data_IF_595096718210
#
_entry.id   IF_595096718210
#
_cell.length_a   1.000
_cell.length_b   1.000
_cell.length_c   1.000
_cell.angle_alpha   90.00
_cell.angle_beta   90.00
_cell.angle_gamma   90.00
#
_symmetry.space_group_name_H-M   'P 1'
#
loop_
_entity.id
_entity.type
_entity.pdbx_description
1 polymer ?
2 non-polymer ?
3 water ?
#
# COMPACT_ATOMS: atom_id res chain seq x y z
N UNK A 2 4.42 5.83 -10.42
CA UNK A 2 4.58 5.06 -9.10
C UNK A 2 4.66 6.10 -7.97
N UNK A 3 3.89 5.91 -6.90
CA UNK A 3 3.85 6.85 -5.77
C UNK A 3 5.26 7.06 -5.20
N UNK A 4 5.62 8.32 -5.02
CA UNK A 4 6.92 8.74 -4.48
C UNK A 4 6.95 8.89 -2.97
N UNK A 5 5.90 8.51 -2.27
CA UNK A 5 5.77 8.73 -0.81
C UNK A 5 6.79 7.89 -0.05
N UNK A 6 7.47 8.50 0.92
CA UNK A 6 8.36 7.77 1.87
C UNK A 6 7.83 8.09 3.26
N UNK A 7 7.98 7.15 4.17
CA UNK A 7 7.60 7.36 5.58
C UNK A 7 8.56 6.64 6.51
N UNK A 8 8.49 7.07 7.76
CA UNK A 8 9.38 6.61 8.83
C UNK A 8 8.75 5.55 9.71
N UNK A 9 9.56 5.05 10.66
CA UNK A 9 9.14 3.89 11.44
C UNK A 9 7.87 4.23 12.23
N UNK A 10 7.63 5.46 12.68
CA UNK A 10 6.43 5.73 13.52
C UNK A 10 5.30 6.37 12.71
N UNK A 11 5.32 6.18 11.41
CA UNK A 11 4.27 6.63 10.48
C UNK A 11 3.40 5.42 10.09
N UNK A 12 2.10 5.59 10.24
CA UNK A 12 1.18 4.51 9.79
C UNK A 12 1.21 4.37 8.28
N UNK A 13 0.99 3.11 7.85
CA UNK A 13 0.78 2.79 6.42
C UNK A 13 -0.17 1.61 6.33
N UNK A 14 -0.45 1.15 5.12
CA UNK A 14 -1.33 -0.01 4.96
C UNK A 14 -0.62 -1.19 4.31
N UNK A 15 -0.86 -2.36 4.89
CA UNK A 15 -0.64 -3.63 4.21
C UNK A 15 -1.98 -4.07 3.64
N UNK A 16 -1.94 -4.74 2.53
CA UNK A 16 -3.16 -5.37 1.97
C UNK A 16 -2.76 -6.73 1.46
N UNK A 17 -3.11 -7.71 2.23
CA UNK A 17 -2.80 -9.05 1.82
C UNK A 17 -3.43 -9.56 0.42
N UNK A 18 -4.59 -8.92 0.15
CA UNK A 18 -5.30 -9.13 -1.13
C UNK A 18 -4.48 -8.63 -2.34
N UNK A 19 -3.85 -7.46 -2.18
CA UNK A 19 -3.16 -6.71 -3.28
C UNK A 19 -1.66 -6.99 -3.35
N UNK A 20 -1.03 -7.43 -2.27
CA UNK A 20 0.44 -7.44 -2.21
C UNK A 20 0.98 -8.56 -3.07
N UNK A 21 2.23 -8.42 -3.51
CA UNK A 21 2.98 -9.55 -4.13
C UNK A 21 3.90 -10.21 -3.11
N UNK A 22 4.13 -9.59 -1.97
CA UNK A 22 4.80 -10.31 -0.87
C UNK A 22 4.50 -9.59 0.42
N UNK A 23 4.76 -10.26 1.55
CA UNK A 23 4.43 -9.73 2.86
C UNK A 23 5.04 -8.36 3.23
N UNK A 24 6.13 -7.94 2.59
CA UNK A 24 6.85 -6.67 2.90
C UNK A 24 6.22 -5.49 2.16
N UNK A 25 5.30 -5.72 1.25
CA UNK A 25 4.69 -4.62 0.47
C UNK A 25 3.80 -3.75 1.36
N UNK A 26 3.69 -2.47 0.98
CA UNK A 26 2.87 -1.51 1.73
C UNK A 26 2.56 -0.33 0.84
N UNK A 27 1.45 0.33 1.16
CA UNK A 27 1.08 1.59 0.48
C UNK A 27 0.79 2.66 1.52
N UNK A 28 0.98 3.90 1.15
CA UNK A 28 0.78 5.06 2.04
C UNK A 28 -0.72 5.25 2.34
N UNK A 29 -1.00 5.96 3.41
CA UNK A 29 -2.41 6.13 3.81
C UNK A 29 -3.19 6.77 2.66
N UNK A 30 -2.74 7.87 2.02
CA UNK A 30 -3.54 8.44 0.94
C UNK A 30 -3.78 7.51 -0.25
N UNK A 31 -2.77 6.71 -0.61
CA UNK A 31 -2.97 5.76 -1.70
C UNK A 31 -4.02 4.72 -1.29
N UNK A 32 -4.01 4.26 -0.04
CA UNK A 32 -5.07 3.35 0.44
C UNK A 32 -6.43 4.04 0.32
N UNK A 33 -6.55 5.24 0.87
CA UNK A 33 -7.85 5.96 0.92
C UNK A 33 -8.40 6.17 -0.49
N UNK A 34 -7.54 6.38 -1.46
CA UNK A 34 -7.94 6.74 -2.84
C UNK A 34 -8.08 5.51 -3.71
N UNK A 35 -7.98 4.30 -3.15
CA UNK A 35 -8.17 3.03 -3.87
C UNK A 35 -9.34 2.24 -3.32
N UNK A 36 -9.51 1.07 -3.92
CA UNK A 36 -10.69 0.20 -3.70
C UNK A 36 -10.22 -1.08 -3.02
N UNK A 37 -10.46 -1.19 -1.72
CA UNK A 37 -10.05 -2.40 -0.95
C UNK A 37 -11.21 -2.94 -0.15
N UNK A 38 -12.44 -2.69 -0.60
CA UNK A 38 -13.61 -3.22 0.10
C UNK A 38 -13.54 -4.77 0.06
N UNK A 39 -13.72 -5.32 1.22
CA UNK A 39 -13.62 -6.75 1.53
C UNK A 39 -12.22 -7.29 1.29
N UNK A 40 -11.21 -6.43 1.18
CA UNK A 40 -9.83 -6.96 1.14
C UNK A 40 -9.35 -7.24 2.55
N UNK A 41 -8.29 -8.06 2.66
CA UNK A 41 -7.64 -8.34 3.95
C UNK A 41 -6.57 -7.28 4.17
N UNK A 42 -6.99 -6.10 4.56
CA UNK A 42 -6.03 -5.01 4.83
C UNK A 42 -5.92 -4.70 6.31
N UNK A 43 -4.80 -4.04 6.63
CA UNK A 43 -4.43 -3.63 7.99
C UNK A 43 -3.74 -2.28 7.94
N UNK A 44 -4.25 -1.29 8.66
CA UNK A 44 -3.42 -0.11 8.99
C UNK A 44 -2.46 -0.52 10.10
N UNK A 45 -1.20 -0.17 9.96
CA UNK A 45 -0.16 -0.63 10.92
C UNK A 45 1.16 0.11 10.68
N UNK A 46 2.14 -0.18 11.51
CA UNK A 46 3.52 0.31 11.29
C UNK A 46 4.24 -0.74 10.45
N UNK A 47 5.20 -0.29 9.64
CA UNK A 47 5.90 -1.14 8.65
C UNK A 47 7.41 -0.97 8.75
N UNK A 48 7.94 -0.31 9.78
CA UNK A 48 9.38 -0.03 9.90
C UNK A 48 9.81 1.04 8.92
N UNK A 49 8.86 1.84 8.42
CA UNK A 49 9.15 2.88 7.43
C UNK A 49 9.16 2.28 6.07
N UNK A 50 9.31 3.08 5.05
CA UNK A 50 9.40 2.51 3.71
C UNK A 50 8.98 3.47 2.63
N UNK A 51 8.82 2.89 1.46
CA UNK A 51 8.44 3.62 0.23
C UNK A 51 7.13 3.02 -0.26
N UNK A 52 6.28 3.83 -0.84
CA UNK A 52 4.96 3.33 -1.27
C UNK A 52 5.07 2.41 -2.49
N UNK A 53 4.27 1.35 -2.55
CA UNK A 53 4.24 0.38 -3.66
C UNK A 53 3.13 0.71 -4.66
N UNK A 54 2.33 1.75 -4.41
CA UNK A 54 1.17 2.05 -5.28
C UNK A 54 1.63 2.46 -6.68
N UNK A 55 1.13 1.77 -7.69
CA UNK A 55 1.56 2.00 -9.09
C UNK A 55 2.64 1.06 -9.55
N UNK A 56 3.30 0.33 -8.63
CA UNK A 56 4.41 -0.59 -8.95
C UNK A 56 3.85 -1.98 -9.25
N UNK A 57 3.74 -2.34 -10.53
CA UNK A 57 3.16 -3.66 -10.93
C UNK A 57 4.03 -4.83 -10.43
N UNK A 58 5.32 -4.65 -10.12
CA UNK A 58 6.17 -5.71 -9.54
C UNK A 58 5.80 -5.99 -8.08
N UNK A 59 5.12 -5.06 -7.39
CA UNK A 59 4.95 -5.17 -5.93
C UNK A 59 3.48 -5.30 -5.55
N UNK A 60 2.58 -4.81 -6.40
CA UNK A 60 1.17 -4.57 -5.99
C UNK A 60 0.24 -4.87 -7.18
N UNK A 61 -0.90 -5.49 -6.92
CA UNK A 61 -1.87 -5.80 -8.01
C UNK A 61 -2.45 -4.50 -8.59
N UNK A 62 -2.64 -4.41 -9.91
CA UNK A 62 -3.17 -3.18 -10.56
C UNK A 62 -4.55 -2.79 -10.01
N UNK A 63 -5.37 -3.74 -9.61
CA UNK A 63 -6.73 -3.42 -9.12
C UNK A 63 -6.65 -2.70 -7.77
N UNK A 64 -5.48 -2.76 -7.12
CA UNK A 64 -5.22 -2.12 -5.84
C UNK A 64 -4.52 -0.78 -5.97
N UNK A 65 -4.30 -0.26 -7.18
CA UNK A 65 -3.71 1.08 -7.37
C UNK A 65 -4.75 2.14 -7.05
N UNK A 66 -4.33 3.24 -6.46
CA UNK A 66 -5.26 4.38 -6.25
C UNK A 66 -5.57 5.09 -7.57
N UNK A 67 -6.56 5.97 -7.49
CA UNK A 67 -7.05 6.76 -8.63
C UNK A 67 -5.90 7.54 -9.26
N UNK A 68 -4.90 7.93 -8.47
CA UNK A 68 -3.85 8.90 -8.86
C UNK A 68 -2.64 8.19 -9.48
N UNK A 69 -2.46 6.86 -9.31
CA UNK A 69 -1.29 6.10 -9.86
C UNK A 69 -1.74 4.81 -10.56
X LIG B 1 -1.41 5.71 -5.32
X LIG C 1 1.44 6.18 -2.03
X LIG D 1 -6.26 -4.41 -1.42
#
# INVERSE_FOLDING_TARGET
AVCGSVWGQNDLAYRCRTCEHDPTCAICVPCFQNGNHKDHDYSIMYTGGGCCDCGDTTAWKREGFCSRHKGA
ZN ZN
ZN ZN
ZN ZN
#
